data_IF_514174881396
#
_entry.id   IF_514174881396
#
_cell.length_a   1.000
_cell.length_b   1.000
_cell.length_c   1.000
_cell.angle_alpha   90.00
_cell.angle_beta   90.00
_cell.angle_gamma   90.00
#
_symmetry.space_group_name_H-M   'P 1'
#
loop_
_entity.id
_entity.type
_entity.pdbx_description
1 polymer ?
#
# COMPACT_ATOMS: atom_id res chain seq x y z
N UNK A 1 5.91 9.49 0.99
CA UNK A 1 6.84 8.17 0.86
C UNK A 1 5.80 7.74 2.40
N UNK A 2 5.60 6.22 2.01
CA UNK A 2 5.13 5.62 3.24
C UNK A 2 5.83 5.21 4.09
N UNK A 3 5.60 5.34 5.35
CA UNK A 3 6.01 5.45 6.50
C UNK A 3 5.76 4.33 7.56
N UNK A 4 4.42 3.78 7.70
CA UNK A 4 3.63 2.77 8.58
C UNK A 4 3.20 1.95 7.62
N UNK A 5 3.67 0.94 7.45
CA UNK A 5 2.90 -0.62 6.49
C UNK A 5 1.72 -1.11 7.83
N UNK A 6 0.51 -0.80 7.79
CA UNK A 6 -0.40 -1.39 8.74
C UNK A 6 -1.75 -2.52 8.24
N UNK A 7 -1.36 -2.58 7.16
CA UNK A 7 -1.96 -4.12 6.67
C UNK A 7 -1.68 -4.36 4.73
N UNK A 8 -1.21 -5.65 4.73
CA UNK A 8 -1.07 -5.62 3.46
C UNK A 8 -2.11 -6.99 2.64
N UNK A 9 -2.41 -6.46 1.93
CA UNK A 9 -3.75 -7.05 0.68
C UNK A 9 -3.28 -7.43 -0.55
N UNK A 10 -3.91 -8.21 -0.99
CA UNK A 10 -3.75 -8.14 -2.67
C UNK A 10 -4.99 -7.84 -3.43
N UNK A 11 -4.40 -6.91 -4.26
CA UNK A 11 -5.03 -6.06 -4.99
C UNK A 11 -5.96 -7.27 -5.93
N UNK A 12 -7.73 -6.65 -5.92
CA UNK A 12 -8.47 -7.66 -6.67
C UNK A 12 -8.65 -8.04 -7.93
N UNK A 13 -8.26 -7.20 -8.69
CA UNK A 13 -8.32 -6.87 -10.17
C UNK A 13 -7.01 -7.92 -11.22
N UNK A 14 -5.98 -7.48 -10.37
CA UNK A 14 -4.57 -7.52 -11.11
C UNK A 14 -3.64 -8.66 -10.32
N UNK A 15 -4.48 -9.52 -9.09
CA UNK A 15 -3.58 -10.30 -8.14
C UNK A 15 -2.53 -9.54 -7.29
N UNK A 16 -1.92 -8.17 -7.56
CA UNK A 16 -1.19 -7.88 -7.20
C UNK A 16 -0.86 -7.46 -5.62
N UNK A 17 0.22 -7.92 -5.46
CA UNK A 17 0.39 -7.29 -3.68
C UNK A 17 0.01 -5.38 -3.25
N UNK A 18 -0.57 -5.41 -2.14
CA UNK A 18 -0.89 -4.15 -2.02
C UNK A 18 -0.60 -3.73 -0.63
N UNK A 19 0.08 -2.61 -0.05
CA UNK A 19 -0.03 -2.14 1.28
C UNK A 19 -0.73 -0.81 1.37
N UNK A 20 -1.35 -0.68 2.67
CA UNK A 20 -1.75 0.52 3.06
C UNK A 20 -0.85 0.80 4.00
N UNK A 21 -0.78 2.44 4.19
CA UNK A 21 -0.42 3.36 5.16
C UNK A 21 -0.09 4.86 5.16
N UNK A 22 0.19 5.35 6.01
CA UNK A 22 0.36 7.19 5.90
C UNK A 22 1.39 7.59 6.18
N UNK A 23 0.96 8.94 5.11
CA UNK A 23 2.33 9.86 4.81
C UNK A 23 2.41 10.71 5.96
N UNK A 24 3.55 11.21 6.13
CA UNK A 24 3.91 12.53 7.59
C UNK A 24 2.60 13.99 7.03
N UNK A 25 2.37 13.68 5.81
CA UNK A 25 1.45 14.98 5.58
C UNK A 25 -0.15 14.23 6.04
N UNK A 26 -0.39 13.28 6.49
CA UNK A 26 -1.78 12.55 6.69
C UNK A 26 -2.47 12.06 5.49
N UNK A 27 -1.69 11.74 4.60
CA UNK A 27 -2.36 11.18 3.51
C UNK A 27 -2.58 9.66 4.13
N UNK A 28 -3.76 8.94 3.88
CA UNK A 28 -3.92 7.43 3.74
C UNK A 28 -3.21 6.56 2.22
N UNK A 29 -2.21 6.16 1.80
CA UNK A 29 -2.46 5.59 0.63
C UNK A 29 -2.25 4.44 0.50
N UNK A 30 -2.73 3.37 -0.45
CA UNK A 30 -2.49 2.35 -1.24
C UNK A 30 -1.84 2.24 -1.92
N UNK A 31 -0.67 1.48 -1.80
CA UNK A 31 0.52 1.15 -2.97
C UNK A 31 0.37 -0.19 -3.68
N UNK A 32 0.10 -0.09 -5.03
CA UNK A 32 0.61 -1.47 -5.47
C UNK A 32 1.80 -1.56 -5.71
N UNK A 33 2.57 -3.18 -5.60
CA UNK A 33 3.56 -3.23 -5.51
C UNK A 33 3.98 -4.29 -6.18
N UNK A 34 5.34 -4.01 -6.85
CA UNK A 34 6.15 -6.15 -7.05
C UNK A 34 7.03 -6.61 -6.15
N UNK A 35 7.24 -7.72 -5.83
CA UNK A 35 8.34 -8.67 -4.93
C UNK A 35 9.23 -8.47 -5.88
N UNK A 36 10.42 -8.56 -6.24
CA UNK A 36 11.89 -8.50 -6.89
C UNK A 36 12.65 -9.71 -6.20
N UNK A 37 12.79 -9.52 -4.65
CA UNK A 37 13.09 -10.48 -3.65
C UNK A 37 12.80 -10.74 -2.49
N UNK A 38 13.75 -11.18 -1.17
CA UNK A 38 13.08 -11.51 -0.06
C UNK A 38 12.57 -9.44 0.63
N UNK A 39 13.32 -8.92 0.47
CA UNK A 39 13.81 -8.07 1.16
C UNK A 39 13.71 -6.67 0.19
N UNK A 40 13.35 -6.89 -1.09
CA UNK A 40 13.32 -5.83 -2.08
C UNK A 40 11.73 -5.75 -3.03
N UNK A 41 11.36 -4.79 -2.77
CA UNK A 41 9.90 -4.69 -3.47
C UNK A 41 9.89 -3.10 -4.22
N UNK A 42 9.07 -3.22 -5.47
CA UNK A 42 8.97 -1.92 -6.23
C UNK A 42 7.66 -1.36 -6.44
N UNK A 43 7.59 -0.11 -6.21
CA UNK A 43 6.56 0.65 -6.15
C UNK A 43 6.08 1.16 -7.39
N UNK A 44 4.56 0.11 -8.23
CA UNK A 44 3.85 0.26 -9.41
C UNK A 44 3.37 1.71 -9.38
N UNK A 45 2.35 2.09 -8.48
CA UNK A 45 1.40 3.32 -8.18
C UNK A 45 1.22 3.28 -6.62
N UNK A 46 0.43 4.53 -6.64
CA UNK A 46 0.01 5.03 -5.42
C UNK A 46 -1.23 5.97 -5.31
N UNK A 47 -2.03 5.31 -4.83
CA UNK A 47 -3.88 6.15 -4.68
C UNK A 47 -3.96 6.76 -3.53
N UNK A 48 -4.26 7.83 -3.47
CA UNK A 48 -5.08 8.66 -2.14
C UNK A 48 -6.36 7.58 -1.96
N UNK A 49 -6.42 7.14 -0.65
CA UNK A 49 -7.81 6.26 -0.57
C UNK A 49 -7.87 6.84 0.77
N UNK A 50 -9.23 7.06 1.07
CA UNK A 50 -9.87 7.01 2.66
C UNK A 50 -9.48 5.88 3.39
N UNK A 51 -9.41 6.47 4.88
CA UNK A 51 -8.49 5.63 5.74
C UNK A 51 -10.19 4.72 5.94
N UNK A 52 -10.39 3.20 5.60
CA UNK A 52 -11.61 2.58 6.33
C UNK A 52 -11.59 2.70 7.28
N UNK A 53 -12.31 3.19 8.38
CA UNK A 53 -12.46 3.22 9.82
C UNK A 53 -13.23 1.64 9.69
N UNK A 54 -12.48 0.74 10.28
CA UNK A 54 -12.63 -0.52 10.97
C UNK A 54 -13.75 -0.15 12.34
N UNK A 55 -15.06 -0.65 11.51
CA UNK A 55 -16.24 -0.83 12.31
C UNK A 55 -16.25 -1.84 13.28
#
# INVERSE_FOLDING_TARGET
MLQNAEDADFSRTTGRPVVFGDTNNGRHLMVVYEKVDADTIYPITAYDVTQRQRA
#
